data_IF_733708346068
#
_entry.id   IF_733708346068
#
_cell.length_a   1.000
_cell.length_b   1.000
_cell.length_c   1.000
_cell.angle_alpha   90.00
_cell.angle_beta   90.00
_cell.angle_gamma   90.00
#
_symmetry.space_group_name_H-M   'P 1'
#
loop_
_entity.id
_entity.type
_entity.pdbx_description
1 polymer ?
#
# COMPACT_ATOMS: atom_id res chain seq x y z
N UNK A 1 26.81 -9.94 40.98
CA UNK A 1 27.29 -10.63 40.09
C UNK A 1 26.01 -10.52 38.86
N UNK A 2 24.90 -11.72 39.93
CA UNK A 2 23.52 -11.94 38.89
C UNK A 2 22.91 -10.88 38.35
N UNK A 3 22.73 -9.57 39.09
CA UNK A 3 22.10 -8.41 38.84
C UNK A 3 22.71 -7.38 37.54
N UNK A 4 23.76 -7.87 37.01
CA UNK A 4 24.61 -7.05 35.76
C UNK A 4 24.27 -8.43 34.80
N UNK A 5 24.54 -9.25 34.74
CA UNK A 5 23.87 -10.75 33.85
C UNK A 5 22.27 -10.00 33.09
N UNK A 6 21.72 -10.09 34.44
CA UNK A 6 20.16 -10.02 33.84
C UNK A 6 19.71 -8.77 33.21
N UNK A 7 20.60 -7.46 33.52
CA UNK A 7 20.52 -5.94 32.19
C UNK A 7 21.21 -6.42 31.16
N UNK A 8 21.89 -6.97 31.06
CA UNK A 8 22.74 -7.51 29.83
C UNK A 8 22.19 -8.12 28.85
N UNK A 9 21.14 -9.36 29.67
CA UNK A 9 20.27 -9.66 29.08
C UNK A 9 18.99 -9.02 28.75
N UNK A 10 18.33 -8.20 29.65
CA UNK A 10 17.05 -7.03 29.15
C UNK A 10 17.90 -6.59 27.79
N UNK A 11 18.77 -5.40 27.76
CA UNK A 11 19.73 -5.05 26.88
C UNK A 11 19.53 -5.74 25.70
N UNK A 12 20.07 -6.55 25.53
CA UNK A 12 20.42 -7.94 24.64
C UNK A 12 18.50 -8.05 23.93
N UNK A 13 18.02 -8.13 25.16
CA UNK A 13 16.55 -8.71 24.87
C UNK A 13 15.66 -7.46 23.68
N UNK A 14 15.99 -5.78 24.29
CA UNK A 14 15.54 -4.87 23.84
C UNK A 14 15.82 -4.44 22.77
N UNK A 15 17.37 -4.90 22.52
CA UNK A 15 18.22 -5.00 20.85
C UNK A 15 17.80 -5.43 19.75
N UNK A 16 17.23 -7.09 20.21
CA UNK A 16 16.71 -8.18 19.39
C UNK A 16 15.28 -7.58 18.53
N UNK A 17 14.28 -6.89 18.93
CA UNK A 17 13.19 -7.08 18.24
C UNK A 17 13.83 -5.97 16.93
N UNK A 18 14.38 -6.33 16.36
CA UNK A 18 14.29 -5.76 15.26
C UNK A 18 13.85 -6.51 13.91
N UNK A 19 12.86 -5.84 13.54
CA UNK A 19 11.72 -6.66 12.50
C UNK A 19 12.66 -6.15 11.47
N UNK A 20 12.80 -6.88 10.79
CA UNK A 20 13.73 -6.58 9.34
C UNK A 20 12.86 -6.95 8.52
N UNK A 21 12.19 -5.94 7.92
CA UNK A 21 11.58 -6.18 6.14
C UNK A 21 12.20 -6.55 5.73
N UNK A 22 12.10 -7.37 4.94
CA UNK A 22 13.35 -7.66 3.91
C UNK A 22 12.86 -6.57 2.27
N UNK A 23 12.33 -6.18 2.41
CA UNK A 23 11.50 -5.23 1.30
C UNK A 23 11.19 -3.71 1.89
N UNK A 24 11.45 -2.71 1.13
CA UNK A 24 11.10 -1.15 1.32
C UNK A 24 9.94 -1.01 2.02
N UNK A 25 9.86 -0.43 2.95
CA UNK A 25 8.51 -0.41 3.84
C UNK A 25 7.81 0.97 2.86
N UNK A 26 6.53 1.28 2.64
CA UNK A 26 5.76 2.41 1.61
C UNK A 26 5.01 3.51 2.03
N UNK A 27 4.01 2.41 3.20
CA UNK A 27 2.83 3.07 4.28
C UNK A 27 2.64 2.31 4.97
N UNK A 28 1.95 2.60 6.10
CA UNK A 28 1.84 2.75 7.41
C UNK A 28 0.34 3.03 7.52
N UNK A 29 -0.88 2.22 8.27
CA UNK A 29 -1.48 3.11 9.31
C UNK A 29 -2.47 2.30 10.55
N UNK A 30 -2.46 2.81 11.71
CA UNK A 30 -2.71 2.51 12.58
C UNK A 30 -4.11 2.46 12.91
N UNK A 31 -5.04 1.45 13.43
CA UNK A 31 -5.77 1.44 14.29
C UNK A 31 -6.36 0.96 15.55
N UNK A 32 -6.46 2.44 16.23
CA UNK A 32 -6.66 2.54 17.98
C UNK A 32 -7.77 1.65 18.43
N UNK A 33 -8.81 0.79 17.85
CA UNK A 33 -10.29 0.07 18.38
C UNK A 33 -9.25 -1.48 18.33
N UNK A 34 -8.35 -2.17 17.38
CA UNK A 34 -8.18 -3.49 17.23
C UNK A 34 -6.43 -3.44 17.91
N UNK A 35 -6.07 -2.21 18.39
CA UNK A 35 -4.70 -2.06 18.46
C UNK A 35 -3.72 -2.81 17.51
N UNK A 36 -4.22 -2.41 16.31
CA UNK A 36 -3.25 -2.89 15.17
C UNK A 36 -2.30 -2.06 14.23
N UNK A 37 -1.57 -2.51 13.59
CA UNK A 37 -0.78 -1.64 12.63
C UNK A 37 -0.44 -2.54 11.62
N UNK A 38 -1.00 -2.01 10.14
CA UNK A 38 -1.19 -2.55 8.92
C UNK A 38 0.85 -1.36 8.40
N UNK A 39 0.94 -2.40 7.80
CA UNK A 39 2.26 -1.88 6.94
C UNK A 39 2.07 -2.67 5.74
N UNK A 40 2.46 -1.81 5.13
CA UNK A 40 2.59 -2.01 3.19
C UNK A 40 4.07 -2.02 2.84
N UNK A 41 4.99 -2.71 2.60
CA UNK A 41 5.94 -2.81 1.59
C UNK A 41 5.82 -3.42 0.36
N UNK A 42 7.20 -2.91 -0.43
CA UNK A 42 7.21 -3.62 -2.04
C UNK A 42 6.89 -4.96 -2.01
N UNK A 43 5.45 -5.13 -2.99
CA UNK A 43 5.14 -6.69 -2.89
C UNK A 43 4.24 -7.35 -1.54
N UNK A 44 4.28 -6.94 -0.39
CA UNK A 44 3.61 -7.49 0.92
C UNK A 44 2.94 -6.31 1.57
N UNK A 45 2.11 -6.89 2.23
CA UNK A 45 1.35 -6.03 3.29
C UNK A 45 1.25 -6.74 4.41
N UNK A 46 1.80 -6.74 5.81
CA UNK A 46 1.83 -7.00 6.84
C UNK A 46 0.85 -6.43 7.90
N UNK A 47 0.41 -7.37 8.63
CA UNK A 47 -0.70 -7.11 9.84
C UNK A 47 -0.08 -7.08 11.25
N UNK A 48 0.14 -6.13 12.25
CA UNK A 48 1.25 -6.83 13.30
C UNK A 48 0.47 -6.13 14.16
N UNK A 49 0.20 -6.51 15.77
CA UNK A 49 -0.04 -6.10 17.18
C UNK A 49 0.28 -4.91 17.01
N UNK A 50 -0.12 -3.60 17.47
CA UNK A 50 0.11 -2.54 18.02
C UNK A 50 1.45 -2.76 19.31
N UNK A 51 0.89 -3.40 20.04
CA UNK A 51 1.70 -3.37 21.76
C UNK A 51 2.85 -3.80 21.26
N UNK A 52 2.94 -5.02 20.58
CA UNK A 52 4.22 -5.68 20.55
C UNK A 52 4.83 -5.62 19.00
N UNK A 53 4.60 -5.47 17.89
CA UNK A 53 4.87 -5.06 16.79
C UNK A 53 4.98 -6.62 15.94
N UNK A 54 4.37 -7.61 16.50
CA UNK A 54 4.28 -9.34 16.32
C UNK A 54 3.53 -9.39 15.11
N UNK A 55 3.97 -9.61 14.28
CA UNK A 55 2.83 -10.03 12.69
C UNK A 55 1.96 -11.01 13.10
N UNK A 56 0.71 -10.69 12.81
CA UNK A 56 -0.16 -11.13 12.94
C UNK A 56 -0.52 -12.18 11.51
N UNK A 57 -0.66 -11.39 10.82
CA UNK A 57 -0.55 -12.14 9.08
C UNK A 57 0.34 -11.28 8.53
N UNK A 58 0.25 -11.90 7.11
CA UNK A 58 1.06 -10.79 5.71
C UNK A 58 0.45 -11.48 4.31
N UNK A 59 0.38 -10.62 3.71
CA UNK A 59 0.47 -11.61 2.40
C UNK A 59 0.92 -10.98 1.32
N UNK A 60 1.03 -11.85 0.47
CA UNK A 60 1.95 -11.68 -1.17
C UNK A 60 1.25 -10.80 -2.08
N UNK A 61 1.86 -9.50 -2.74
CA UNK A 61 1.09 -8.96 -3.31
C UNK A 61 1.96 -8.72 -4.51
N UNK A 62 2.99 -9.24 -5.09
CA UNK A 62 3.26 -9.89 -6.30
C UNK A 62 3.02 -10.62 -7.23
N UNK A 63 1.40 -9.74 -7.67
CA UNK A 63 0.37 -10.59 -8.55
C UNK A 63 1.63 -10.75 -10.20
N UNK A 64 2.04 -11.72 -11.12
CA UNK A 64 2.10 -11.74 -12.14
C UNK A 64 1.93 -10.43 -12.94
N UNK A 65 2.12 -9.59 -12.94
CA UNK A 65 1.76 -8.50 -14.22
C UNK A 65 2.16 -8.67 -15.42
N UNK A 66 1.42 -8.24 -16.04
CA UNK A 66 1.14 -8.77 -17.84
C UNK A 66 2.23 -7.74 -18.07
N UNK A 67 2.94 -8.13 -19.68
CA UNK A 67 3.85 -7.14 -19.81
C UNK A 67 3.51 -5.82 -20.05
N UNK A 68 2.49 -5.10 -20.35
CA UNK A 68 2.02 -3.84 -20.55
C UNK A 68 2.27 -3.06 -18.82
N UNK A 69 2.09 -4.63 -17.75
CA UNK A 69 2.30 -3.92 -16.44
C UNK A 69 3.98 -3.07 -16.23
N UNK A 70 4.41 -4.26 -17.01
CA UNK A 70 6.05 -4.26 -16.46
C UNK A 70 6.52 -3.02 -17.63
N UNK A 71 5.91 -2.34 -18.42
CA UNK A 71 6.73 -1.23 -19.55
C UNK A 71 6.17 -0.08 -18.83
N UNK A 72 5.13 0.04 -17.98
CA UNK A 72 5.04 1.31 -17.47
C UNK A 72 5.86 1.44 -15.77
N UNK A 73 6.40 0.20 -15.54
CA UNK A 73 7.20 0.04 -13.69
C UNK A 73 8.38 0.76 -14.15
N UNK A 74 8.63 0.19 -16.06
CA UNK A 74 10.43 0.37 -16.32
C UNK A 74 10.49 1.60 -16.80
N UNK A 75 9.41 2.04 -17.39
CA UNK A 75 9.87 3.50 -18.24
C UNK A 75 9.15 4.47 -17.65
N UNK A 76 9.72 5.16 -16.50
CA UNK A 76 9.76 6.65 -16.90
C UNK A 76 11.19 7.03 -16.18
N UNK A 77 12.26 7.04 -16.70
CA UNK A 77 13.37 8.20 -16.43
C UNK A 77 14.06 8.55 -17.51
N UNK A 78 13.16 9.87 -17.62
CA UNK A 78 14.47 11.19 -17.97
C UNK A 78 13.82 12.63 -17.27
N UNK A 79 12.57 12.55 -17.15
CA UNK A 79 11.93 14.31 -17.03
C UNK A 79 11.73 14.42 -15.85
N UNK A 80 11.52 13.54 -14.75
CA UNK A 80 11.19 13.99 -13.30
C UNK A 80 12.10 14.25 -12.89
N UNK A 81 11.84 16.02 -12.55
CA UNK A 81 13.43 16.36 -11.17
C UNK A 81 13.15 16.41 -10.47
N UNK A 82 14.56 15.53 -9.68
CA UNK A 82 15.19 14.73 -8.47
C UNK A 82 14.35 15.15 -7.54
N UNK A 83 14.00 15.95 -7.13
CA UNK A 83 12.88 16.78 -6.39
C UNK A 83 11.38 16.34 -5.99
N UNK A 84 10.72 15.46 -6.54
CA UNK A 84 9.85 15.06 -6.12
C UNK A 84 9.09 13.74 -5.77
N UNK A 85 10.22 13.37 -5.41
CA UNK A 85 10.18 11.92 -4.81
C UNK A 85 10.03 12.02 -3.47
N UNK A 86 8.68 11.48 -2.66
CA UNK A 86 8.50 11.40 -1.39
C UNK A 86 8.91 10.43 -0.50
N UNK A 87 9.45 9.81 -1.30
CA UNK A 87 10.26 8.33 -0.07
C UNK A 87 12.24 8.44 -1.09
N UNK A 88 12.58 8.15 -0.22
CA UNK A 88 14.02 7.35 -0.77
C UNK A 88 14.45 6.92 -1.97
N UNK A 89 14.98 7.71 -2.85
CA UNK A 89 14.98 7.26 -4.01
C UNK A 89 15.74 6.05 -4.77
N UNK A 90 16.37 5.43 -3.60
CA UNK A 90 17.03 4.22 -3.79
C UNK A 90 16.65 2.71 -4.31
N UNK A 91 15.01 2.77 -3.35
CA UNK A 91 13.62 1.94 -3.93
C UNK A 91 13.04 1.74 -4.83
N UNK A 92 13.06 3.20 -5.49
CA UNK A 92 12.28 3.34 -6.74
C UNK A 92 13.30 3.50 -7.82
N UNK A 93 14.82 3.68 -7.48
CA UNK A 93 15.44 3.70 -8.78
C UNK A 93 15.75 2.32 -10.00
N UNK A 94 15.64 1.23 -8.88
CA UNK A 94 15.53 0.13 -9.85
C UNK A 94 13.95 -0.67 -9.54
N UNK A 95 13.00 -0.25 -9.85
CA UNK A 95 11.91 -1.11 -10.03
C UNK A 95 12.60 -2.68 -10.75
N UNK A 96 12.39 -3.51 -10.10
CA UNK A 96 12.33 -5.08 -10.69
C UNK A 96 10.71 -5.23 -11.36
N UNK A 97 10.94 -6.02 -12.41
CA UNK A 97 9.44 -6.54 -13.19
C UNK A 97 8.82 -7.06 -11.99
N UNK A 98 9.13 -7.42 -11.07
CA UNK A 98 7.65 -8.30 -10.02
C UNK A 98 7.88 -7.42 -9.07
N UNK A 99 7.88 -5.67 -9.15
CA UNK A 99 7.62 -5.07 -7.82
C UNK A 99 6.47 -4.44 -7.89
N UNK A 100 5.68 -4.48 -6.99
CA UNK A 100 4.52 -4.45 -7.17
C UNK A 100 4.48 -3.31 -5.61
N UNK A 101 3.62 -1.74 -6.13
CA UNK A 101 4.10 -0.77 -4.67
C UNK A 101 2.81 -0.18 -4.61
N UNK A 102 2.49 -0.17 -2.97
CA UNK A 102 1.19 0.47 -2.80
C UNK A 102 1.26 1.95 -3.13
N UNK A 103 0.07 2.30 -3.17
CA UNK A 103 -0.71 3.38 -4.02
C UNK A 103 -1.49 4.02 -2.90
N UNK A 104 -2.56 2.64 -2.07
CA UNK A 104 -3.15 3.54 -0.90
C UNK A 104 -3.34 1.99 -0.05
N UNK A 105 -3.43 2.88 1.33
CA UNK A 105 -3.35 2.15 2.33
C UNK A 105 -4.42 2.87 3.40
N UNK A 106 -5.78 2.71 3.01
CA UNK A 106 -6.60 3.13 4.13
C UNK A 106 -7.66 2.78 5.11
N UNK A 107 -8.14 2.47 6.25
CA UNK A 107 -9.06 2.25 7.24
C UNK A 107 -10.08 2.51 6.79
N UNK A 108 -11.08 1.46 6.65
CA UNK A 108 -12.62 1.69 5.89
C UNK A 108 -13.40 1.29 7.55
N UNK A 109 -14.77 1.67 7.03
CA UNK A 109 -15.87 0.79 8.35
C UNK A 109 -15.52 -0.56 8.30
N UNK A 110 -16.29 -0.82 9.72
CA UNK A 110 -16.22 -2.47 9.61
C UNK A 110 -14.86 -3.12 10.00
N UNK A 111 -13.68 -2.32 10.33
CA UNK A 111 -12.17 -3.36 10.64
C UNK A 111 -11.96 -3.72 9.71
N UNK A 112 -11.93 -2.86 8.00
CA UNK A 112 -11.12 -3.29 7.13
C UNK A 112 -10.26 -2.40 6.90
N UNK A 113 -9.56 -3.16 5.43
CA UNK A 113 -8.65 -2.12 5.09
C UNK A 113 -8.53 -1.38 3.60
N UNK A 114 -8.84 -1.09 2.71
CA UNK A 114 -8.66 -0.76 1.37
C UNK A 114 -6.85 -0.93 1.06
N UNK A 115 -6.81 -1.37 0.16
CA UNK A 115 -4.94 -1.90 -0.09
C UNK A 115 -5.15 -1.58 -1.55
N UNK A 116 -4.29 -0.52 -2.09
CA UNK A 116 -4.34 -0.17 -3.48
C UNK A 116 -3.06 -0.08 -4.27
N UNK A 117 -2.39 -1.01 -5.02
CA UNK A 117 -1.09 -1.09 -5.71
C UNK A 117 -1.05 -0.77 -7.42
N UNK A 118 0.19 -0.64 -7.45
CA UNK A 118 0.23 -0.24 -9.11
C UNK A 118 -0.07 -1.46 -9.87
N UNK A 119 -0.19 -2.53 -9.67
CA UNK A 119 -0.61 -3.52 -10.02
C UNK A 119 -1.54 -3.97 -11.28
N UNK A 120 -1.58 -4.37 -12.10
CA UNK A 120 -2.38 -4.46 -13.25
C UNK A 120 -3.45 -3.23 -13.84
N UNK A 121 -2.47 -1.76 -13.83
CA UNK A 121 -2.32 -0.65 -14.36
C UNK A 121 -3.20 0.34 -13.10
N UNK A 122 -2.75 -0.19 -11.90
CA UNK A 122 -3.59 0.81 -10.72
C UNK A 122 -5.33 -0.10 -10.79
N UNK A 123 -5.37 -1.03 -10.82
CA UNK A 123 -6.55 -1.51 -10.85
C UNK A 123 -6.75 -2.59 -9.67
N UNK A 124 -5.61 -3.03 -9.18
CA UNK A 124 -5.98 -3.91 -8.13
C UNK A 124 -5.89 -2.80 -7.07
N UNK A 125 -7.26 -2.40 -6.14
CA UNK A 125 -7.52 -2.47 -5.18
C UNK A 125 -8.45 -3.16 -4.54
N UNK A 126 -8.24 -3.58 -3.33
CA UNK A 126 -8.97 -4.93 -2.68
C UNK A 126 -9.41 -4.50 -1.44
N UNK A 127 -10.59 -4.59 -1.11
CA UNK A 127 -10.76 -4.66 0.42
C UNK A 127 -10.44 -6.08 1.19
N UNK A 128 -10.13 -5.72 2.44
CA UNK A 128 -9.54 -7.04 3.60
C UNK A 128 -9.91 -6.69 4.65
N UNK A 129 -9.88 -7.60 5.16
CA UNK A 129 -10.01 -7.94 6.58
C UNK A 129 -8.45 -7.22 7.08
N UNK A 130 -8.97 -6.19 8.38
CA UNK A 130 -7.53 -5.71 9.20
C UNK A 130 -6.64 -6.62 9.64
N UNK A 131 -7.09 -7.54 10.29
CA UNK A 131 -6.37 -8.51 11.42
C UNK A 131 -5.70 -9.29 10.51
N UNK A 132 -6.83 -10.14 9.94
CA UNK A 132 -6.04 -11.35 9.23
C UNK A 132 -5.87 -11.51 7.06
N UNK A 133 -6.19 -10.26 7.00
CA UNK A 133 -5.82 -9.86 5.77
C UNK A 133 -6.54 -10.30 4.40
N UNK A 134 -8.04 -10.70 5.23
CA UNK A 134 -8.44 -12.48 4.37
C UNK A 134 -9.48 -11.42 3.17
N UNK A 135 -9.04 -11.61 2.33
CA UNK A 135 -9.90 -11.10 0.96
C UNK A 135 -11.29 -11.17 0.92
N UNK A 136 -11.88 -9.95 1.07
CA UNK A 136 -13.43 -9.50 0.79
C UNK A 136 -13.86 -8.81 -0.83
N UNK A 137 -13.22 -7.96 -1.26
CA UNK A 137 -13.87 -7.21 -2.21
C UNK A 137 -12.60 -6.88 -3.58
N UNK A 138 -12.61 -6.99 -4.68
CA UNK A 138 -11.82 -6.34 -5.58
C UNK A 138 -12.27 -5.43 -6.36
N UNK A 139 -11.42 -4.22 -7.10
CA UNK A 139 -11.84 -3.66 -7.99
C UNK A 139 -11.91 -3.85 -9.38
N UNK A 140 -13.00 -3.90 -10.45
CA UNK A 140 -12.85 -4.09 -11.55
C UNK A 140 -12.47 -2.89 -11.99
N UNK A 141 -12.31 -1.68 -11.40
CA UNK A 141 -11.71 -0.66 -12.58
C UNK A 141 -10.26 0.18 -12.40
N UNK A 142 -9.78 0.91 -12.95
CA UNK A 142 -8.43 1.89 -12.69
C UNK A 142 -8.99 2.46 -11.59
N UNK A 143 -8.11 2.51 -10.34
CA UNK A 143 -8.47 3.44 -9.41
C UNK A 143 -7.29 4.43 -9.05
N UNK A 144 -6.14 4.02 -9.06
CA UNK A 144 -5.08 4.75 -8.42
C UNK A 144 -4.01 4.77 -10.01
N UNK A 145 -2.96 5.56 -10.06
CA UNK A 145 -1.47 5.43 -10.43
C UNK A 145 -1.00 3.97 -10.91
N UNK A 146 -0.62 3.61 -12.22
CA UNK A 146 0.67 2.60 -12.51
C UNK A 146 1.33 2.50 -12.13
N UNK A 147 2.07 3.74 -11.93
CA UNK A 147 3.31 4.44 -11.77
C UNK A 147 3.75 4.80 -10.18
N UNK A 148 4.67 4.05 -9.65
CA UNK A 148 4.98 4.19 -8.36
C UNK A 148 5.87 5.37 -8.19
N UNK A 149 6.16 6.34 -9.05
CA UNK A 149 6.74 7.79 -8.75
C UNK A 149 5.48 9.21 -8.93
N UNK A 150 4.01 8.74 -9.71
CA UNK A 150 3.23 9.23 -9.40
C UNK A 150 1.96 8.82 -8.26
N UNK A 151 2.23 9.48 -7.53
CA UNK A 151 1.38 9.33 -6.50
C UNK A 151 0.23 9.27 -6.46
N UNK A 152 -0.39 8.68 -6.11
CA UNK A 152 -2.23 8.70 -5.63
C UNK A 152 -2.36 8.67 -4.06
N UNK A 153 -4.07 9.81 -3.51
CA UNK A 153 -3.68 10.15 -2.62
C UNK A 153 -5.40 9.69 -2.45
N UNK A 154 -5.44 9.08 -1.61
CA UNK A 154 -7.47 8.93 -0.92
C UNK A 154 -7.73 9.66 0.11
N UNK A 155 -8.86 9.86 0.37
CA UNK A 155 -9.60 10.18 1.71
C UNK A 155 -10.94 9.37 1.63
N UNK A 156 -11.13 8.63 2.51
CA UNK A 156 -12.65 8.03 2.78
C UNK A 156 -13.14 9.25 3.92
N UNK A 157 -14.45 9.29 3.42
CA UNK A 157 -15.63 9.83 4.02
C UNK A 157 -16.47 8.76 4.70
N UNK A 158 -16.21 8.24 6.24
CA UNK A 158 -16.67 7.43 6.33
C UNK A 158 -18.29 7.38 6.54
N UNK A 159 -18.58 8.68 6.71
CA UNK A 159 -20.08 8.35 7.01
C UNK A 159 -21.23 8.24 5.59
N UNK A 160 -20.47 8.45 4.25
CA UNK A 160 -21.50 8.44 3.08
C UNK A 160 -21.01 6.86 2.47
N UNK A 161 -19.42 6.56 3.17
CA UNK A 161 -18.71 5.24 2.38
C UNK A 161 -17.84 5.85 1.10
N UNK A 162 -17.62 6.94 0.83
CA UNK A 162 -17.03 7.81 -0.55
C UNK A 162 -15.61 7.49 -0.44
N UNK A 163 -14.84 7.19 -1.69
CA UNK A 163 -13.60 7.26 -1.22
C UNK A 163 -13.61 8.25 -2.27
N UNK A 164 -12.85 9.62 -1.66
CA UNK A 164 -12.21 10.65 -2.27
C UNK A 164 -10.77 10.55 -3.02
N UNK A 165 -10.41 10.34 -4.25
CA UNK A 165 -9.25 10.12 -5.28
C UNK A 165 -8.61 11.23 -5.89
N UNK A 166 -7.61 11.37 -5.32
CA UNK A 166 -6.88 12.19 -6.80
C UNK A 166 -5.26 11.58 -6.82
N UNK A 167 -5.13 11.57 -8.22
CA UNK A 167 -4.06 10.72 -8.82
C UNK A 167 -3.45 11.35 -10.00
N UNK A 168 -1.63 11.78 -9.70
CA UNK A 168 -1.30 12.13 -10.70
C UNK A 168 -0.66 11.50 -12.10
N UNK A 169 -1.25 11.79 -13.15
CA UNK A 169 -1.38 10.80 -14.49
C UNK A 169 -0.35 10.82 -14.98
N UNK A 170 -0.10 9.37 -15.68
CA UNK A 170 1.08 9.02 -16.61
C UNK A 170 0.43 8.92 -18.02
N UNK A 171 0.63 9.98 -18.70
CA UNK A 171 0.39 10.03 -20.19
C UNK A 171 0.36 9.03 -21.03
N UNK A 172 1.75 8.24 -20.66
CA UNK A 172 2.00 7.18 -21.22
C UNK A 172 1.35 5.60 -20.68
N UNK A 173 0.95 5.59 -19.12
CA UNK A 173 0.52 4.84 -18.74
C UNK A 173 -0.78 4.16 -18.17
N UNK A 174 -1.82 5.45 -18.12
CA UNK A 174 -2.74 5.63 -17.62
C UNK A 174 -3.64 6.74 -17.95
N UNK A 175 -4.29 6.59 -19.62
CA UNK A 175 -4.89 7.02 -20.40
C UNK A 175 -5.83 7.72 -19.50
N UNK A 176 -5.62 9.48 -19.92
CA UNK A 176 -6.79 10.37 -18.84
C UNK A 176 -8.25 10.21 -18.65
N UNK A 177 -9.08 9.17 -19.79
CA UNK A 177 -9.89 8.91 -19.91
C UNK A 177 -10.57 7.90 -19.11
N UNK A 178 -9.76 6.96 -18.37
CA UNK A 178 -9.75 5.63 -17.63
C UNK A 178 -9.31 5.77 -16.52
N UNK A 179 -8.47 6.71 -15.38
CA UNK A 179 -8.66 7.37 -14.76
C UNK A 179 -8.47 9.20 -14.10
N UNK A 180 -9.50 9.36 -14.05
CA UNK A 180 -9.90 10.89 -13.31
C UNK A 180 -8.94 11.22 -12.64
N UNK A 181 -8.86 12.22 -12.71
CA UNK A 181 -7.94 13.41 -12.02
C UNK A 181 -8.01 13.30 -10.52
N UNK A 182 -9.45 13.91 -10.52
CA UNK A 182 -10.16 13.37 -8.91
C UNK A 182 -11.24 12.58 -8.93
N UNK A 183 -11.90 11.98 -8.57
CA UNK A 183 -12.80 11.84 -8.25
C UNK A 183 -13.45 11.12 -7.09
N UNK A 184 -15.01 10.90 -6.67
CA UNK A 184 -15.28 10.33 -5.98
C UNK A 184 -16.05 8.71 -6.43
N UNK A 185 -15.77 7.86 -5.14
CA UNK A 185 -15.96 6.35 -5.44
C UNK A 185 -16.30 5.96 -4.59
N UNK A 186 -17.81 4.63 -4.81
CA UNK A 186 -18.53 4.16 -4.19
C UNK A 186 -17.77 2.70 -3.05
N UNK A 187 -17.63 2.59 -1.54
CA UNK A 187 -17.29 1.96 -1.29
C UNK A 187 -18.03 0.52 -0.97
N UNK A 188 -19.54 0.88 -0.67
CA UNK A 188 -20.32 -0.50 -0.49
C UNK A 188 -20.86 -1.01 -1.37
N UNK A 189 -21.55 -0.57 -2.73
CA UNK A 189 -21.50 -0.89 -4.08
C UNK A 189 -21.42 -2.32 -4.41
N UNK A 190 -22.27 -3.11 -5.15
CA UNK A 190 -22.08 -4.37 -5.97
C UNK A 190 -20.85 -4.19 -6.98
N UNK A 191 -20.77 -2.48 -7.50
CA UNK A 191 -19.95 -1.85 -8.55
C UNK A 191 -18.78 -1.50 -7.77
N UNK A 192 -18.05 -2.35 -6.34
CA UNK A 192 -17.08 -1.73 -5.48
C UNK A 192 -15.82 -0.89 -6.68
N UNK A 193 -16.06 0.59 -5.88
CA UNK A 193 -15.08 1.69 -6.57
C UNK A 193 -15.76 1.96 -7.69
N UNK A 194 -16.49 1.95 -8.14
CA UNK A 194 -17.15 2.84 -9.23
C UNK A 194 -16.88 4.31 -8.86
N UNK A 195 -17.18 4.90 -10.18
CA UNK A 195 -16.69 6.75 -10.30
C UNK A 195 -18.53 7.15 -9.88
N UNK A 196 -18.85 8.30 -9.07
CA UNK A 196 -20.04 8.78 -8.94
C UNK A 196 -20.38 9.91 -10.04
#
# INVERSE_FOLDING_TARGET
>A
MKILILIFYLIKLSISISLQFSNSLQRFVYDDVTDTIILASVNRIYSLNGSNLSILSDIDTSLSSSKIDQDCSIKNKSSLTKSLYYFSTSSYLTPSINNTFNQLLLLTNNRTILICSTSNRGRSCQLRSLINLDFMKNSSQRVVSSSPFLPSVGLINKNNQILYISNTYDSVCDPFYEIPTISGRHLTDNDFLSII
#
